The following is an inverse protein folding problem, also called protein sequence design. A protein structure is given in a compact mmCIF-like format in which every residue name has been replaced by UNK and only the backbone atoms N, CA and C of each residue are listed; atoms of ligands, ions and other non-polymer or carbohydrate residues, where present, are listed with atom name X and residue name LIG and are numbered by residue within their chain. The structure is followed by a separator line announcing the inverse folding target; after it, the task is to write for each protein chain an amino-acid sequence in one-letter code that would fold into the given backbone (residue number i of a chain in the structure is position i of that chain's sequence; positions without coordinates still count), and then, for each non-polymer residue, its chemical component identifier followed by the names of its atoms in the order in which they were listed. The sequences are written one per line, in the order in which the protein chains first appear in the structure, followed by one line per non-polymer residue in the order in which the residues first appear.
data_IF_429112672582
#
_entry.id   IF_429112672582
#
_cell.length_a   1.000
_cell.length_b   1.000
_cell.length_c   1.000
_cell.angle_alpha   90.00
_cell.angle_beta   90.00
_cell.angle_gamma   90.00
#
_symmetry.space_group_name_H-M   'P 1'
#
loop_
_entity.id
_entity.type
_entity.pdbx_description
1 polymer ?
#
# COMPACT_ATOMS: atom_id res chain seq x y z
N UNK A 1 5.91 6.34 0.49
CA UNK A 1 4.42 5.07 0.86
C UNK A 1 3.47 5.79 0.44
N UNK A 2 3.10 7.20 0.24
CA UNK A 2 1.94 7.26 -0.52
C UNK A 2 0.74 7.89 0.83
N UNK A 3 1.57 8.56 1.52
CA UNK A 3 0.95 9.19 2.76
C UNK A 3 0.31 10.23 1.84
N UNK A 4 -0.57 11.39 2.96
CA UNK A 4 -1.68 12.46 2.65
C UNK A 4 -0.55 13.75 2.78
N UNK A 5 0.67 13.48 3.31
CA UNK A 5 1.58 14.58 3.76
C UNK A 5 2.87 14.40 2.28
N UNK A 6 3.14 13.21 1.99
CA UNK A 6 3.92 12.95 0.50
C UNK A 6 3.09 13.53 -0.35
N UNK A 7 1.77 13.41 -0.59
CA UNK A 7 0.96 13.70 -1.44
C UNK A 7 0.80 15.05 -1.81
N UNK A 8 0.91 15.80 -0.53
CA UNK A 8 0.61 17.46 -0.59
C UNK A 8 2.03 17.96 -0.66
N UNK A 9 3.21 17.24 -0.37
CA UNK A 9 4.43 17.78 -0.80
C UNK A 9 4.98 17.68 -2.21
N UNK A 10 3.98 16.22 -3.32
CA UNK A 10 4.31 16.51 -4.87
C UNK A 10 3.16 17.10 -5.22
N UNK A 11 1.97 17.74 -4.45
CA UNK A 11 1.04 19.04 -5.21
C UNK A 11 1.74 20.47 -4.80
N UNK A 12 2.51 20.39 -3.69
CA UNK A 12 3.38 21.74 -3.30
C UNK A 12 5.00 21.95 -4.51
N UNK A 13 5.21 20.90 -4.96
CA UNK A 13 5.77 20.90 -5.93
C UNK A 13 7.22 20.22 -5.45
N UNK A 14 7.42 20.16 -4.06
CA UNK A 14 8.85 19.53 -3.21
C UNK A 14 9.37 18.45 -3.19
N UNK A 15 8.50 17.88 -3.50
CA UNK A 15 8.18 15.96 -4.25
C UNK A 15 8.60 15.71 -5.11
N UNK A 16 9.09 14.44 -5.66
CA UNK A 16 8.71 14.93 -7.53
C UNK A 16 8.22 13.58 -7.77
N UNK A 17 8.06 12.25 -6.74
CA UNK A 17 7.18 11.28 -6.74
C UNK A 17 6.60 10.71 -5.03
N UNK A 18 6.00 10.02 -5.04
CA UNK A 18 5.81 8.85 -3.97
C UNK A 18 5.29 7.48 -4.35
N UNK A 19 5.77 6.54 -3.37
CA UNK A 19 4.56 5.05 -4.16
C UNK A 19 4.14 4.82 -3.12
N UNK A 20 2.60 4.26 -3.27
CA UNK A 20 1.81 4.15 -2.74
C UNK A 20 1.76 2.69 -1.94
N UNK A 21 1.82 2.15 -0.91
CA UNK A 21 2.04 1.21 -0.36
C UNK A 21 0.60 0.90 0.47
N UNK A 22 -0.43 -0.25 -0.21
CA UNK A 22 -1.53 -0.75 0.30
C UNK A 22 -1.40 -1.38 1.63
N UNK A 23 -1.08 -0.62 2.64
CA UNK A 23 -0.66 -1.22 4.22
C UNK A 23 -1.81 -2.14 4.51
N UNK A 24 -3.03 -1.22 4.66
CA UNK A 24 -3.92 -1.95 4.79
C UNK A 24 -4.30 -3.38 4.55
N UNK A 25 -4.00 -3.82 3.30
CA UNK A 25 -3.87 -5.08 2.26
C UNK A 25 -2.91 -5.69 3.07
N UNK A 26 -1.58 -5.77 3.18
CA UNK A 26 -0.53 -6.26 3.48
C UNK A 26 -0.54 -6.79 5.11
N UNK A 27 -1.48 -5.99 6.05
CA UNK A 27 -2.02 -6.28 7.54
C UNK A 27 -2.92 -7.66 7.49
N UNK A 28 -4.16 -7.40 6.66
CA UNK A 28 -5.10 -8.39 6.61
C UNK A 28 -4.44 -9.54 6.21
N UNK A 29 -3.54 -9.49 4.99
CA UNK A 29 -3.10 -11.15 4.12
C UNK A 29 -2.24 -11.46 5.35
N UNK A 30 -1.43 -10.78 6.02
CA UNK A 30 -0.62 -11.43 7.05
C UNK A 30 -1.40 -11.91 8.36
N UNK A 31 -2.69 -11.22 8.79
CA UNK A 31 -3.62 -11.95 9.84
C UNK A 31 -4.63 -12.83 9.21
N UNK A 32 -5.24 -13.13 8.11
CA UNK A 32 -5.14 -14.37 7.34
C UNK A 32 -4.50 -15.44 7.24
N UNK A 33 -3.27 -15.35 6.67
CA UNK A 33 -2.39 -16.15 6.61
C UNK A 33 -1.94 -16.80 7.88
N UNK A 34 -1.57 -16.03 9.23
CA UNK A 34 -1.49 -16.96 10.52
C UNK A 34 -1.96 -16.99 10.57
N UNK A 35 -3.42 -16.78 10.79
CA UNK A 35 -4.42 -17.88 11.32
C UNK A 35 -4.55 -19.04 10.61
N UNK A 36 -4.44 -19.27 9.30
CA UNK A 36 -4.52 -20.51 8.12
C UNK A 36 -3.27 -21.32 9.07
N UNK A 37 -2.19 -20.36 9.08
CA UNK A 37 -0.96 -21.35 9.65
C UNK A 37 -1.47 -21.78 10.96
N UNK A 38 -2.08 -21.26 12.01
CA UNK A 38 -2.41 -22.04 13.36
C UNK A 38 -3.74 -22.97 13.21
N UNK A 39 -4.20 -22.79 12.65
CA UNK A 39 -5.59 -23.55 12.23
C UNK A 39 -5.39 -24.81 11.41
N UNK A 40 -4.59 -24.95 10.03
CA UNK A 40 -4.60 -25.41 9.27
C UNK A 40 -3.12 -26.23 9.39
N UNK A 41 -2.02 -25.68 9.57
CA UNK A 41 -0.45 -25.80 9.48
C UNK A 41 0.58 -25.64 8.51
N UNK A 42 -0.27 -24.55 7.94
CA UNK A 42 -0.15 -24.17 6.32
C UNK A 42 -0.78 -22.88 5.69
N UNK A 43 -0.07 -22.27 5.57
CA UNK A 43 -0.63 -20.64 4.60
C UNK A 43 -0.79 -21.21 3.03
N UNK A 44 -0.32 -22.08 2.81
CA UNK A 44 -0.46 -22.59 0.68
C UNK A 44 0.15 -21.18 0.16
N UNK A 45 0.68 -20.80 0.71
CA UNK A 45 1.35 -19.20 0.06
C UNK A 45 2.95 -19.21 0.24
N UNK A 46 3.54 -19.10 -1.12
CA UNK A 46 5.56 -18.69 -0.87
C UNK A 46 6.01 -17.86 0.35
N UNK A 47 6.82 -18.41 1.19
CA UNK A 47 7.39 -17.51 2.24
C UNK A 47 7.48 -16.07 1.86
N UNK A 48 7.99 -15.86 0.51
CA UNK A 48 8.09 -14.14 -0.14
C UNK A 48 7.13 -13.83 -0.93
N UNK A 49 6.33 -13.14 -0.69
CA UNK A 49 5.29 -12.27 -1.49
C UNK A 49 5.12 -10.75 -2.29
N UNK A 50 5.02 -10.81 -2.88
CA UNK A 50 4.98 -9.49 -3.52
C UNK A 50 3.70 -8.63 -3.72
N UNK A 51 3.74 -7.31 -3.19
CA UNK A 51 2.09 -6.92 -3.51
C UNK A 51 2.59 -5.26 -4.13
N UNK A 52 1.45 -4.89 -5.21
CA UNK A 52 1.87 -4.39 -5.71
C UNK A 52 1.63 -2.98 -5.59
N UNK A 53 2.89 -1.73 -6.02
CA UNK A 53 2.62 -0.33 -5.32
C UNK A 53 1.97 -0.01 -6.32
N UNK A 54 1.69 1.67 -5.98
CA UNK A 54 1.37 2.62 -7.12
C UNK A 54 2.45 3.73 -7.17
N UNK A 55 3.09 4.37 -8.25
CA UNK A 55 3.59 4.93 -8.51
C UNK A 55 2.97 6.62 -8.65
N UNK A 56 3.09 7.84 -7.64
CA UNK A 56 2.27 8.37 -7.24
C UNK A 56 3.17 10.15 -8.10
N UNK A 57 2.89 10.58 -9.18
CA UNK A 57 3.28 11.46 -9.72
C UNK A 57 2.46 13.15 -9.64
N UNK A 58 2.53 14.34 -9.77
CA UNK A 58 2.02 15.19 -10.09
C UNK A 58 0.64 15.25 -10.75
N UNK A 59 0.68 14.02 -11.67
CA UNK A 59 -0.21 13.81 -12.67
C UNK A 59 -1.67 12.75 -12.14
N UNK A 60 -0.90 12.58 -11.72
CA UNK A 60 -2.34 11.57 -10.38
C UNK A 60 -2.64 11.52 -8.96
N UNK A 61 -1.89 12.53 -8.01
CA UNK A 61 -1.06 12.93 -6.64
C UNK A 61 -3.30 13.24 -6.44
N UNK A 62 -3.61 14.05 -7.53
CA UNK A 62 -5.05 14.30 -6.61
C UNK A 62 -6.15 13.14 -6.74
N UNK A 63 -5.65 12.16 -7.26
CA UNK A 63 -6.89 10.81 -7.13
C UNK A 63 -6.59 10.23 -5.72
N UNK A 64 -5.67 10.17 -5.04
CA UNK A 64 -5.12 9.23 -3.70
C UNK A 64 -5.42 10.47 -2.31
N UNK A 65 -5.94 9.83 -1.04
CA UNK A 65 -5.98 9.98 0.24
C UNK A 65 -5.97 9.02 0.73
N UNK A 66 -5.38 9.16 2.36
CA UNK A 66 -5.84 8.17 3.27
C UNK A 66 -5.11 6.62 2.76
N UNK A 67 -4.08 6.64 2.54
CA UNK A 67 -3.14 5.66 1.74
C UNK A 67 -4.36 4.73 0.70
N UNK A 68 -4.87 5.59 -0.22
CA UNK A 68 -5.99 4.79 -1.04
C UNK A 68 -6.89 5.66 -2.29
N UNK A 69 -7.23 5.04 -3.23
CA UNK A 69 -7.81 5.99 -4.35
C UNK A 69 -9.09 6.69 -3.73
N UNK A 70 -9.21 7.92 -4.15
CA UNK A 70 -10.37 8.44 -3.88
C UNK A 70 -11.84 7.89 -4.30
N UNK A 71 -12.49 7.94 -3.47
CA UNK A 71 -14.46 7.91 -3.76
C UNK A 71 -14.85 8.65 -4.97
#
# INVERSE_FOLDING_TARGET
DGSDDAIQSILAGELKATALQPVAEMAIQAAIQADEYINNGSTGKPEKQSIDMVLITPENAGNYERFAPKE
#
